data_IF_348826639406
#
_entry.id   IF_348826639406
#
_cell.length_a   1.000
_cell.length_b   1.000
_cell.length_c   1.000
_cell.angle_alpha   90.00
_cell.angle_beta   90.00
_cell.angle_gamma   90.00
#
_symmetry.space_group_name_H-M   'P 1'
#
loop_
_entity.id
_entity.type
_entity.pdbx_description
1 polymer ?
#
# COMPACT_ATOMS: atom_id res chain seq x y z
N UNK A 1 -38.78 -12.32 44.51
CA UNK A 1 -38.06 -11.52 43.33
C UNK A 1 -39.26 -12.20 42.29
N UNK A 2 -40.29 -10.61 41.82
CA UNK A 2 -41.48 -10.51 40.94
C UNK A 2 -40.80 -10.89 39.57
N UNK A 3 -40.77 -12.04 38.77
CA UNK A 3 -40.45 -11.65 37.46
C UNK A 3 -41.97 -11.46 36.83
N UNK A 4 -41.96 -10.20 35.73
CA UNK A 4 -42.68 -9.94 35.42
C UNK A 4 -43.71 -10.64 34.32
N UNK A 5 -44.74 -10.84 34.68
CA UNK A 5 -45.29 -12.01 33.26
C UNK A 5 -45.48 -10.81 32.10
N UNK A 6 -44.92 -11.11 31.06
CA UNK A 6 -45.00 -10.27 29.66
C UNK A 6 -46.55 -10.46 29.51
N UNK A 7 -47.11 -9.60 29.35
CA UNK A 7 -48.84 -9.31 29.33
C UNK A 7 -48.51 -9.38 27.42
N UNK A 8 -48.60 -10.62 26.95
CA UNK A 8 -48.55 -11.25 25.35
C UNK A 8 -50.31 -11.08 24.83
N UNK A 9 -50.58 -9.58 24.62
CA UNK A 9 -51.64 -9.43 23.79
C UNK A 9 -51.34 -9.55 22.46
N UNK A 10 -51.62 -10.87 21.55
CA UNK A 10 -51.34 -11.05 20.02
C UNK A 10 -51.42 -10.16 19.46
N UNK A 11 -51.96 -8.99 19.56
CA UNK A 11 -51.44 -7.49 19.00
C UNK A 11 -49.63 -6.58 19.02
N UNK A 12 -49.45 -7.50 20.66
CA UNK A 12 -47.89 -6.88 20.61
C UNK A 12 -47.10 -7.93 20.00
N UNK A 13 -47.21 -9.07 20.15
CA UNK A 13 -46.22 -9.73 19.32
C UNK A 13 -46.17 -9.66 17.87
N UNK A 14 -47.38 -9.56 17.08
CA UNK A 14 -46.99 -9.14 15.74
C UNK A 14 -45.68 -8.21 15.70
N UNK A 15 -46.72 -6.77 16.53
CA UNK A 15 -45.44 -5.77 16.51
C UNK A 15 -43.57 -5.86 16.84
N UNK A 16 -43.48 -6.41 18.33
CA UNK A 16 -42.75 -7.15 18.17
C UNK A 16 -41.81 -7.60 17.11
N UNK A 17 -42.43 -8.83 16.34
CA UNK A 17 -42.11 -9.10 14.88
C UNK A 17 -41.63 -8.63 14.08
N UNK A 18 -42.53 -7.48 13.64
CA UNK A 18 -42.06 -6.39 12.51
C UNK A 18 -41.13 -5.49 12.91
N UNK A 19 -41.09 -5.54 14.36
CA UNK A 19 -39.72 -4.67 14.41
C UNK A 19 -38.40 -5.30 14.80
N UNK A 20 -38.44 -6.28 15.01
CA UNK A 20 -37.20 -7.62 14.82
C UNK A 20 -37.09 -7.80 13.45
N UNK A 21 -37.94 -7.92 12.40
CA UNK A 21 -37.67 -7.75 10.81
C UNK A 21 -37.17 -6.56 10.31
N UNK A 22 -37.62 -5.28 11.03
CA UNK A 22 -37.12 -4.11 10.45
C UNK A 22 -35.49 -4.80 11.30
N UNK A 23 -35.51 -4.24 12.32
CA UNK A 23 -33.94 -4.85 13.22
C UNK A 23 -33.29 -5.47 11.83
N UNK A 24 -33.16 -6.65 11.80
CA UNK A 24 -32.66 -7.69 10.72
C UNK A 24 -32.43 -7.17 9.42
N UNK A 25 -33.06 -6.26 8.88
CA UNK A 25 -32.71 -5.71 7.74
C UNK A 25 -32.04 -4.37 7.82
N UNK A 26 -32.23 -3.37 8.66
CA UNK A 26 -31.47 -2.55 8.89
C UNK A 26 -29.90 -2.79 9.25
N UNK A 27 -30.11 -3.68 10.04
CA UNK A 27 -28.47 -4.33 10.46
C UNK A 27 -27.64 -5.04 9.06
N UNK A 28 -28.54 -5.62 8.72
CA UNK A 28 -27.99 -6.57 7.34
C UNK A 28 -27.68 -5.45 6.59
N UNK A 29 -28.15 -4.02 6.15
CA UNK A 29 -27.68 -3.15 4.93
C UNK A 29 -26.60 -2.33 5.50
N UNK A 30 -26.72 -2.24 6.69
CA UNK A 30 -25.44 -1.49 7.21
C UNK A 30 -24.42 -2.01 7.23
N UNK A 31 -24.42 -3.26 7.64
CA UNK A 31 -23.36 -4.55 7.35
C UNK A 31 -22.84 -4.56 5.76
N UNK A 32 -23.75 -4.69 5.03
CA UNK A 32 -23.48 -4.59 3.57
C UNK A 32 -22.73 -3.41 2.57
N UNK A 33 -23.67 -2.12 3.37
CA UNK A 33 -22.86 -1.01 3.18
C UNK A 33 -21.58 -0.44 2.99
N UNK A 34 -21.20 -1.05 4.86
CA UNK A 34 -19.73 -0.82 5.01
C UNK A 34 -18.83 -1.61 4.64
N UNK A 35 -19.27 -2.94 4.33
CA UNK A 35 -17.82 -3.74 3.33
C UNK A 35 -18.11 -2.98 2.33
N UNK A 36 -18.57 -3.06 1.72
CA UNK A 36 -19.00 -2.20 0.04
C UNK A 36 -18.00 -1.27 0.23
N UNK A 37 -17.93 0.03 1.26
CA UNK A 37 -17.20 1.19 1.20
C UNK A 37 -16.19 0.92 1.38
N UNK A 38 -15.82 0.53 2.34
CA UNK A 38 -14.16 -0.39 2.78
C UNK A 38 -14.08 -0.71 1.11
N UNK A 39 -14.55 -1.77 0.47
CA UNK A 39 -13.63 -2.61 -0.58
C UNK A 39 -13.30 -1.46 -1.97
N UNK A 40 -14.48 -0.35 -1.87
CA UNK A 40 -14.06 0.82 -2.73
C UNK A 40 -13.46 1.42 -2.73
N UNK A 41 -12.98 2.36 -0.88
CA UNK A 41 -11.94 2.61 -0.74
C UNK A 41 -10.61 1.80 -0.84
N UNK A 42 -10.54 1.01 -0.61
CA UNK A 42 -9.34 0.42 -1.35
C UNK A 42 -8.86 0.20 -2.62
N UNK A 43 -9.95 0.21 -3.91
CA UNK A 43 -9.55 -0.32 -4.99
C UNK A 43 -8.83 1.37 -5.20
N UNK A 44 -10.10 2.47 -4.51
CA UNK A 44 -10.12 3.53 -5.24
C UNK A 44 -8.24 4.35 -4.54
N UNK A 45 -7.78 3.80 -3.35
CA UNK A 45 -6.32 3.58 -3.18
C UNK A 45 -5.32 3.10 -3.76
N UNK A 46 -5.55 1.76 -4.16
CA UNK A 46 -4.88 1.12 -5.05
C UNK A 46 -4.18 1.79 -6.60
N UNK A 47 -5.70 2.29 -6.95
CA UNK A 47 -5.37 3.04 -8.86
C UNK A 47 -4.90 4.32 -8.22
N UNK A 48 -5.16 5.04 -6.61
CA UNK A 48 -4.13 6.38 -6.44
C UNK A 48 -2.76 5.83 -6.86
N UNK A 49 -2.57 4.12 -5.52
CA UNK A 49 -0.92 4.60 -5.98
C UNK A 49 -0.16 3.96 -6.84
N UNK A 50 -1.31 3.04 -7.86
CA UNK A 50 -0.44 2.62 -9.28
C UNK A 50 -0.19 4.30 -10.06
N UNK A 51 -1.37 4.70 -9.95
CA UNK A 51 -0.70 6.56 -10.93
C UNK A 51 0.54 6.90 -10.07
N UNK A 52 0.52 7.18 -8.69
CA UNK A 52 2.00 7.67 -8.12
C UNK A 52 2.67 6.65 -8.65
N UNK A 53 3.12 5.25 -8.71
CA UNK A 53 4.44 4.50 -8.87
C UNK A 53 4.56 5.11 -10.35
N UNK A 54 3.47 4.93 -11.28
CA UNK A 54 3.87 5.32 -13.08
C UNK A 54 4.47 6.16 -13.23
N UNK A 55 4.17 7.15 -12.11
CA UNK A 55 4.51 9.12 -12.62
C UNK A 55 6.00 8.92 -11.72
N UNK A 56 6.52 8.16 -10.88
CA UNK A 56 7.69 8.05 -10.13
C UNK A 56 8.67 7.28 -11.69
N UNK A 57 7.99 6.50 -11.69
CA UNK A 57 8.91 5.39 -12.81
C UNK A 57 9.13 6.35 -13.70
N UNK A 58 8.32 7.02 -14.61
CA UNK A 58 8.55 7.92 -15.87
C UNK A 58 9.74 8.98 -15.23
N UNK A 59 10.08 9.48 -14.25
CA UNK A 59 10.83 10.55 -13.41
C UNK A 59 12.15 9.88 -13.43
N UNK A 60 12.46 8.67 -13.10
CA UNK A 60 13.39 8.00 -12.63
C UNK A 60 13.88 8.08 -13.80
N UNK A 61 15.30 7.97 -13.48
CA UNK A 61 16.60 7.56 -14.91
C UNK A 61 16.99 6.29 -14.55
N UNK A 62 16.23 5.26 -15.31
CA UNK A 62 16.71 3.74 -15.48
C UNK A 62 18.15 3.22 -15.53
N UNK A 63 18.68 4.05 -16.49
CA UNK A 63 20.28 4.16 -16.80
C UNK A 63 21.06 4.60 -15.47
N UNK A 64 20.37 5.76 -15.09
CA UNK A 64 21.28 6.22 -14.01
C UNK A 64 21.15 5.28 -12.35
N UNK A 65 19.91 4.52 -12.50
CA UNK A 65 19.60 3.57 -11.58
C UNK A 65 20.18 2.46 -12.05
N UNK A 66 20.61 1.75 -12.72
CA UNK A 66 21.22 0.50 -13.45
C UNK A 66 22.55 0.55 -12.77
N UNK A 67 23.24 1.56 -13.32
CA UNK A 67 24.36 2.26 -13.07
C UNK A 67 25.02 1.86 -11.72
N UNK A 68 24.46 3.00 -10.46
CA UNK A 68 23.81 3.02 -9.16
C UNK A 68 23.94 1.67 -8.91
N UNK A 69 23.08 1.00 -8.87
CA UNK A 69 23.51 -0.50 -8.53
C UNK A 69 24.06 -1.48 -9.01
N UNK A 70 25.03 -1.31 -9.98
CA UNK A 70 26.57 -2.04 -10.70
C UNK A 70 27.56 -0.99 -9.49
N UNK A 71 27.64 -0.13 -9.04
CA UNK A 71 28.97 0.45 -8.74
C UNK A 71 29.03 0.54 -7.11
N UNK A 72 27.93 0.45 -7.00
CA UNK A 72 27.64 0.09 -5.28
C UNK A 72 27.11 -1.53 -4.97
N UNK A 73 27.69 -2.19 -5.16
CA UNK A 73 27.83 -3.99 -4.73
C UNK A 73 27.11 -4.30 -3.50
N UNK A 74 26.99 -3.67 -2.74
CA UNK A 74 27.52 -4.24 -0.95
C UNK A 74 26.28 -3.49 -0.62
N UNK A 75 25.59 -4.15 1.02
CA UNK A 75 25.04 -3.72 1.81
C UNK A 75 25.71 -2.06 2.53
N UNK A 76 24.64 -1.76 2.64
CA UNK A 76 25.16 -0.21 3.56
C UNK A 76 26.12 0.70 2.69
N UNK A 77 26.96 0.28 1.10
CA UNK A 77 27.64 1.09 0.88
C UNK A 77 27.37 2.30 0.56
N UNK A 78 26.20 2.86 0.71
CA UNK A 78 25.55 4.23 0.51
C UNK A 78 24.66 4.57 2.17
N UNK A 79 25.30 5.51 2.74
CA UNK A 79 25.30 5.67 4.48
C UNK A 79 24.02 7.22 4.01
N UNK A 80 24.65 7.93 3.48
CA UNK A 80 23.97 9.34 3.72
C UNK A 80 23.26 9.48 2.04
N UNK A 81 22.23 10.19 1.93
CA UNK A 81 21.56 10.40 0.63
C UNK A 81 21.89 11.25 -0.10
N UNK A 82 23.06 12.16 0.20
CA UNK A 82 24.11 13.04 -0.66
C UNK A 82 24.75 12.96 -0.98
N UNK A 83 25.69 10.94 -0.70
CA UNK A 83 26.81 10.60 -0.89
C UNK A 83 27.02 9.95 -2.43
N UNK A 84 25.89 10.16 -3.01
CA UNK A 84 25.75 9.72 -4.36
C UNK A 84 25.55 10.91 -5.56
N UNK A 85 25.46 11.05 -6.17
CA UNK A 85 24.63 11.52 -7.33
C UNK A 85 23.83 10.99 -7.75
N UNK A 86 23.49 10.23 -8.16
CA UNK A 86 22.80 9.41 -8.74
C UNK A 86 21.44 9.00 -8.02
N UNK A 87 22.23 8.38 -6.82
CA UNK A 87 21.67 8.21 -5.29
C UNK A 87 20.36 9.60 -4.98
N UNK A 88 21.31 10.19 -4.94
CA UNK A 88 20.81 11.89 -4.58
C UNK A 88 19.40 12.22 -5.63
N UNK A 89 19.78 12.30 -7.00
CA UNK A 89 18.52 12.49 -8.17
C UNK A 89 16.95 11.85 -7.65
N UNK A 90 17.44 10.10 -7.90
CA UNK A 90 16.50 9.57 -7.47
C UNK A 90 15.56 9.53 -6.03
N UNK A 91 16.44 9.93 -5.05
CA UNK A 91 16.05 10.18 -3.50
C UNK A 91 14.85 11.33 -3.90
N UNK A 92 15.64 12.60 -4.35
CA UNK A 92 14.75 13.57 -4.40
C UNK A 92 13.51 13.32 -5.42
N UNK A 93 13.26 12.85 -6.41
CA UNK A 93 12.23 12.39 -7.09
C UNK A 93 10.88 11.80 -6.23
N UNK A 94 11.81 10.56 -5.55
CA UNK A 94 10.70 9.88 -4.30
C UNK A 94 10.04 10.46 -3.40
N UNK A 95 10.95 11.42 -2.86
CA UNK A 95 11.02 12.73 -1.43
C UNK A 95 9.62 13.52 -2.09
N UNK A 96 9.81 14.25 -3.54
CA UNK A 96 8.89 15.04 -3.74
C UNK A 96 7.41 14.77 -4.23
N UNK A 97 7.51 13.06 -4.80
CA UNK A 97 6.27 12.60 -4.86
C UNK A 97 5.63 11.73 -3.65
N UNK A 98 6.77 11.56 -2.50
CA UNK A 98 6.13 11.23 -1.26
C UNK A 98 5.11 12.14 -0.43
N UNK A 99 5.46 13.45 -0.55
CA UNK A 99 5.69 14.81 -0.15
C UNK A 99 4.16 15.58 -0.76
N UNK A 100 4.69 14.80 -1.74
CA UNK A 100 3.21 15.82 -3.01
C UNK A 100 2.03 14.87 -2.73
N UNK A 101 1.85 13.68 -2.62
CA UNK A 101 1.21 13.02 -2.69
C UNK A 101 0.43 12.65 -0.93
N UNK A 102 1.47 12.95 -0.19
CA UNK A 102 1.16 12.90 1.45
C UNK A 102 0.96 11.37 1.68
N UNK A 103 1.65 10.59 1.57
CA UNK A 103 2.03 9.24 1.18
C UNK A 103 2.29 9.39 2.74
N UNK A 104 2.38 7.69 3.97
CA UNK A 104 2.79 8.05 5.14
C UNK A 104 3.74 6.70 4.96
N UNK A 105 3.91 6.30 4.49
CA UNK A 105 5.53 5.05 4.43
C UNK A 105 6.29 5.58 2.99
N UNK A 106 7.27 5.82 3.57
CA UNK A 106 8.37 5.81 2.44
C UNK A 106 8.20 5.12 1.09
N UNK A 107 8.26 6.00 0.10
CA UNK A 107 8.60 5.21 -1.52
C UNK A 107 9.78 4.54 -1.87
N UNK A 108 10.40 3.88 -2.60
CA UNK A 108 11.55 2.98 -2.52
C UNK A 108 11.36 2.74 -3.88
N UNK A 109 12.86 2.47 -4.32
CA UNK A 109 13.23 1.20 -5.62
C UNK A 109 13.65 0.05 -5.21
N UNK A 110 13.47 -0.97 -5.98
CA UNK A 110 14.37 -2.10 -5.80
C UNK A 110 14.70 -2.60 -6.65
N UNK A 111 15.97 -3.76 -6.84
CA UNK A 111 15.95 -4.61 -7.63
C UNK A 111 16.11 -6.13 -7.41
N UNK A 112 15.59 -7.15 -8.50
CA UNK A 112 15.90 -8.39 -8.20
C UNK A 112 16.79 -8.86 -8.14
N UNK A 113 17.23 -9.47 -7.01
CA UNK A 113 18.83 -10.61 -7.25
C UNK A 113 18.50 -11.79 -7.42
N UNK A 114 18.74 -12.30 -8.86
CA UNK A 114 18.27 -13.88 -9.37
C UNK A 114 19.22 -14.44 -8.34
N UNK A 115 20.27 -14.29 -8.28
CA UNK A 115 21.40 -15.15 -7.07
C UNK A 115 20.71 -16.07 -5.60
N UNK A 116 20.17 -14.95 -5.22
CA UNK A 116 19.77 -14.76 -3.98
C UNK A 116 17.84 -14.59 -4.08
N UNK A 117 17.47 -15.07 -4.89
CA UNK A 117 15.59 -14.76 -5.24
C UNK A 117 15.37 -14.20 -4.01
N UNK A 118 15.62 -12.75 -3.97
CA UNK A 118 15.59 -11.74 -3.06
C UNK A 118 15.28 -10.60 -4.28
N UNK A 119 15.05 -9.15 -3.65
CA UNK A 119 14.59 -7.73 -3.59
C UNK A 119 15.71 -7.27 -2.58
N UNK A 120 16.24 -5.96 -3.34
CA UNK A 120 17.02 -5.38 -2.65
C UNK A 120 16.82 -4.03 -2.63
N UNK A 121 16.81 -3.11 -1.99
CA UNK A 121 16.32 -1.64 -1.48
C UNK A 121 17.55 -1.13 -2.41
N UNK A 122 17.28 0.04 -3.10
CA UNK A 122 18.21 0.89 -3.45
C UNK A 122 18.42 1.81 -3.78
N UNK A 123 17.31 2.72 -3.29
CA UNK A 123 16.51 4.28 -2.75
C UNK A 123 15.78 4.39 -2.56
N UNK A 124 15.59 5.44 -1.49
CA UNK A 124 14.07 5.38 -0.74
C UNK A 124 13.83 7.20 -0.21
N UNK A 125 12.68 7.56 -0.15
CA UNK A 125 12.26 8.85 0.24
C UNK A 125 12.78 9.19 1.81
N UNK A 126 13.26 8.25 2.26
CA UNK A 126 13.76 8.58 3.33
C UNK A 126 14.92 9.07 3.40
N UNK A 127 15.06 9.81 4.59
CA UNK A 127 16.65 10.77 4.77
C UNK A 127 18.01 9.55 4.84
N UNK A 128 17.35 8.59 5.88
CA UNK A 128 18.48 7.42 5.88
C UNK A 128 17.96 5.96 4.98
N UNK A 129 19.36 6.15 4.14
CA UNK A 129 19.22 5.13 3.03
C UNK A 129 18.84 3.92 3.96
N UNK A 130 18.58 2.71 2.98
CA UNK A 130 18.31 1.61 3.54
C UNK A 130 18.95 0.25 2.27
N UNK A 131 20.11 0.88 2.03
CA UNK A 131 20.74 0.43 0.52
C UNK A 131 21.23 -1.07 0.89
N UNK A 132 20.38 -1.98 -0.10
CA UNK A 132 20.84 -3.52 -0.35
C UNK A 132 20.83 -4.20 0.49
N UNK A 133 19.61 -3.77 1.47
CA UNK A 133 18.95 -4.53 2.37
C UNK A 133 18.13 -5.46 1.53
N UNK A 134 18.21 -6.85 2.19
CA UNK A 134 17.39 -7.73 1.65
C UNK A 134 16.14 -7.60 1.92
N UNK A 135 14.72 -7.77 0.75
CA UNK A 135 13.34 -8.00 1.54
C UNK A 135 13.00 -9.36 1.08
N UNK A 136 13.21 -10.42 2.03
CA UNK A 136 12.62 -11.59 1.90
C UNK A 136 11.39 -12.06 1.52
N UNK A 137 10.58 -11.28 2.51
CA UNK A 137 9.02 -11.58 2.17
C UNK A 137 7.95 -10.58 1.82
N UNK A 138 8.63 -10.87 0.41
CA UNK A 138 7.95 -10.31 -0.71
C UNK A 138 6.70 -10.75 -1.07
N UNK A 139 5.71 -10.15 -1.35
CA UNK A 139 4.38 -11.31 -1.79
C UNK A 139 4.70 -11.32 -3.51
N UNK A 140 4.64 -12.95 -3.93
CA UNK A 140 4.78 -13.22 -5.10
C UNK A 140 4.47 -12.53 -6.57
N UNK A 141 3.76 -11.52 -6.72
CA UNK A 141 3.12 -10.61 -7.70
C UNK A 141 4.22 -10.04 -7.58
N UNK A 142 5.15 -9.12 -7.29
CA UNK A 142 6.14 -8.50 -7.40
C UNK A 142 7.30 -8.93 -7.95
N UNK A 143 7.49 -10.22 -8.15
CA UNK A 143 8.51 -11.44 -8.88
C UNK A 143 7.48 -11.87 -10.68
N UNK A 144 5.99 -12.19 -9.95
CA UNK A 144 5.88 -12.76 -11.45
C UNK A 144 5.19 -11.74 -12.47
N UNK A 145 5.61 -10.30 -11.92
CA UNK A 145 5.06 -9.11 -12.59
C UNK A 145 6.21 -8.05 -12.77
N UNK A 146 6.97 -8.57 -12.55
CA UNK A 146 8.17 -7.44 -12.21
C UNK A 146 8.60 -6.45 -13.48
N UNK A 147 8.41 -7.18 -14.73
CA UNK A 147 8.12 -5.91 -15.84
C UNK A 147 7.03 -5.01 -16.34
N UNK A 148 5.91 -5.68 -15.45
CA UNK A 148 4.47 -5.22 -16.06
C UNK A 148 4.45 -3.73 -15.29
N UNK A 149 4.94 -4.62 -13.58
CA UNK A 149 4.16 -3.75 -12.70
C UNK A 149 2.75 -3.82 -12.10
N UNK A 150 1.99 -3.21 -11.30
CA UNK A 150 1.03 -3.26 -10.92
C UNK A 150 0.71 -3.16 -9.76
N UNK A 151 -0.40 -3.92 -8.70
CA UNK A 151 -0.85 -3.42 -7.21
C UNK A 151 -0.98 -4.61 -6.48
N UNK A 152 -0.66 -4.88 -5.76
CA UNK A 152 -0.67 -5.76 -4.78
C UNK A 152 -2.10 -5.73 -3.48
N UNK A 153 -3.11 -6.06 -3.70
CA UNK A 153 -4.32 -6.41 -2.62
C UNK A 153 -3.66 -6.12 -1.45
N UNK A 154 -4.61 -6.10 -0.27
CA UNK A 154 -4.00 -5.77 0.87
C UNK A 154 -3.45 -8.00 0.95
N UNK A 155 -2.43 -7.16 1.75
CA UNK A 155 -1.31 -8.32 2.33
C UNK A 155 -0.57 -8.53 3.69
N UNK A 156 -0.27 -9.04 4.35
CA UNK A 156 0.13 -9.11 5.34
C UNK A 156 1.67 -9.47 5.26
N UNK A 157 2.60 -8.16 6.07
CA UNK A 157 4.12 -9.04 6.76
C UNK A 157 4.43 -8.71 8.05
N UNK A 158 5.60 -8.98 7.97
CA UNK A 158 6.20 -8.54 9.31
C UNK A 158 6.01 -7.25 9.81
N UNK A 159 5.67 -6.29 9.39
CA UNK A 159 5.33 -4.75 9.61
C UNK A 159 4.44 -4.24 9.54
N UNK A 160 3.45 -4.90 9.24
CA UNK A 160 1.98 -4.85 9.12
C UNK A 160 1.09 -5.42 7.90
N UNK A 161 -0.15 -4.49 7.62
CA UNK A 161 -0.84 -4.76 6.92
C UNK A 161 -0.97 -3.78 6.09
N UNK A 162 -0.85 -3.94 4.65
CA UNK A 162 -0.71 -3.07 3.77
C UNK A 162 -1.47 -3.26 2.43
N UNK A 163 -1.68 -1.87 1.31
CA UNK A 163 -1.80 -1.79 0.33
C UNK A 163 -0.54 -1.28 -0.31
N UNK A 164 -0.43 -1.99 -1.76
CA UNK A 164 0.96 -2.04 -2.24
C UNK A 164 0.46 -1.68 -3.78
N UNK A 165 1.84 -0.56 -4.37
CA UNK A 165 1.66 -0.18 -5.71
C UNK A 165 3.27 -0.62 -6.16
N UNK A 166 3.16 -1.21 -7.26
CA UNK A 166 4.72 -0.93 -8.18
C UNK A 166 4.86 -1.18 -9.72
N UNK A 167 6.01 0.00 -10.09
CA UNK A 167 6.20 -0.14 -11.65
C UNK A 167 7.79 -0.50 -12.04
N UNK A 168 7.55 -1.03 -13.00
CA UNK A 168 8.83 -1.33 -13.84
C UNK A 168 9.53 0.20 -14.19
N UNK A 169 11.08 0.16 -13.11
CA UNK A 169 12.08 1.15 -13.95
C UNK A 169 12.38 0.59 -15.23
N UNK A 170 12.83 1.35 -16.11
CA UNK A 170 13.38 0.83 -17.68
C UNK A 170 14.47 1.66 -17.98
N UNK A 171 15.70 0.89 -18.50
CA UNK A 171 16.51 1.70 -19.21
C UNK A 171 16.38 2.02 -20.69
N UNK A 172 17.27 3.10 -21.02
CA UNK A 172 16.95 3.53 -22.42
C UNK A 172 16.81 2.23 -23.69
N UNK A 173 17.28 1.25 -23.28
CA UNK A 173 16.94 0.19 -24.23
C UNK A 173 15.75 -0.32 -23.64
N UNK A 174 14.75 0.17 -23.09
CA UNK A 174 13.34 -0.94 -22.64
C UNK A 174 13.40 -1.70 -21.29
N UNK A 175 14.66 -1.70 -20.86
CA UNK A 175 14.82 -3.21 -20.24
C UNK A 175 14.41 -2.78 -18.56
N UNK A 176 13.37 -3.96 -18.15
CA UNK A 176 13.08 -3.75 -16.81
C UNK A 176 14.74 -4.01 -15.71
N UNK A 177 14.99 -2.56 -15.22
CA UNK A 177 16.01 -2.72 -14.20
C UNK A 177 15.92 -2.65 -12.51
N UNK A 178 15.13 -2.25 -12.55
CA UNK A 178 14.45 -2.57 -10.93
C UNK A 178 12.90 -1.81 -11.40
N UNK A 179 12.20 -1.81 -10.01
CA UNK A 179 11.12 -1.77 -9.87
C UNK A 179 11.14 -0.45 -8.62
N UNK A 180 9.97 0.92 -9.08
CA UNK A 180 9.77 1.60 -7.85
C UNK A 180 8.46 1.19 -7.04
N UNK A 181 8.24 1.39 -5.94
CA UNK A 181 7.20 0.98 -4.70
C UNK A 181 7.09 2.11 -4.21
N UNK A 182 5.35 1.60 -3.62
CA UNK A 182 4.84 2.51 -2.83
C UNK A 182 3.66 2.27 -1.90
N UNK A 183 3.69 2.28 -0.80
CA UNK A 183 3.04 1.20 0.43
C UNK A 183 1.71 2.37 1.29
N UNK A 184 0.76 1.69 1.27
CA UNK A 184 -0.21 2.07 2.31
C UNK A 184 -0.14 1.18 3.77
N UNK A 185 -0.38 1.76 4.90
CA UNK A 185 -0.42 0.91 6.19
C UNK A 185 -2.14 0.82 6.05
N UNK A 186 -2.49 -0.07 6.12
CA UNK A 186 -4.04 -0.85 6.00
C UNK A 186 -4.68 -0.43 6.65
N UNK A 187 -4.19 -0.61 7.93
CA UNK A 187 -4.73 -0.45 9.40
C UNK A 187 -4.80 1.46 9.64
N UNK A 188 -4.11 1.90 9.67
CA UNK A 188 -4.02 3.52 9.16
C UNK A 188 -5.13 3.89 8.21
N UNK A 189 -5.65 3.44 7.49
CA UNK A 189 -6.06 4.10 6.43
C UNK A 189 -7.47 3.17 6.49
N UNK A 190 -7.81 2.37 7.17
CA UNK A 190 -8.87 1.99 7.83
C UNK A 190 -10.07 2.77 9.00
N UNK A 191 -8.64 3.24 9.86
CA UNK A 191 -9.39 4.22 11.20
C UNK A 191 -9.47 4.88 10.08
N UNK A 192 -8.76 5.95 9.23
CA UNK A 192 -8.71 7.39 8.73
C UNK A 192 -10.30 6.99 8.17
N UNK A 193 -10.58 6.69 7.22
CA UNK A 193 -11.73 6.14 6.76
C UNK A 193 -12.97 5.78 7.24
N UNK A 194 -13.11 5.18 8.84
CA UNK A 194 -13.92 5.34 9.93
C UNK A 194 -14.09 6.66 10.62
N UNK A 195 -12.68 7.39 11.13
CA UNK A 195 -12.97 8.66 11.38
C UNK A 195 -13.71 9.62 10.50
N UNK A 196 -13.53 9.57 9.21
CA UNK A 196 -14.10 10.64 8.38
C UNK A 196 -15.40 10.43 7.90
N UNK A 197 -16.04 8.90 8.02
CA UNK A 197 -17.37 8.61 7.56
C UNK A 197 -18.39 9.13 9.28
N UNK A 198 -17.78 9.04 10.57
CA UNK A 198 -18.13 9.63 11.75
C UNK A 198 -18.49 11.23 12.32
N UNK A 199 -17.24 12.09 10.99
CA UNK A 199 -17.60 13.49 10.94
C UNK A 199 -18.28 13.95 10.05
N UNK A 200 -19.03 12.97 8.75
CA UNK A 200 -19.99 13.80 8.45
C UNK A 200 -21.04 13.42 8.77
N UNK A 201 -21.52 12.92 9.83
CA UNK A 201 -23.03 12.30 10.67
C UNK A 201 -23.66 13.47 11.55
#
# INVERSE_FOLDING_TARGET
MNIAKFNTNPNNRILWLVLAGYFVVCTYFTLWTYHRQIALSEQSALVRLEGIVKAMAFQIDGDAHRELSNRFGEKDAIQFYTQDKDYYQIHQILKLNYEANSLKSPAYTMIFNSVSDHFEFIATSSDAPYYRHPYDSFHPILKDKYTEGGVIPQYTDRLGVWLSAFAPLRDGAGQTVGIVMADINFSQFICQAQAAAFKNL
#
